data_IF_935756783174
#
_entry.id   IF_935756783174
#
_cell.length_a   1.000
_cell.length_b   1.000
_cell.length_c   1.000
_cell.angle_alpha   90.00
_cell.angle_beta   90.00
_cell.angle_gamma   90.00
#
_symmetry.space_group_name_H-M   'P 1'
#
loop_
_entity.id
_entity.type
_entity.pdbx_description
1 polymer ?
#
# COMPACT_ATOMS: atom_id res chain seq x y z
N UNK A 1 2.23 55.10 -74.95
CA UNK A 1 1.53 54.88 -74.05
C UNK A 1 1.61 53.29 -73.78
N UNK A 2 2.68 53.43 -72.67
CA UNK A 2 2.45 51.97 -72.13
C UNK A 2 2.02 51.63 -70.42
N UNK A 3 1.80 50.68 -70.72
CA UNK A 3 0.72 50.16 -69.50
C UNK A 3 1.61 49.53 -68.57
N UNK A 4 2.19 50.34 -67.35
CA UNK A 4 2.80 48.98 -66.42
C UNK A 4 1.64 48.77 -65.70
N UNK A 5 1.53 46.91 -65.40
CA UNK A 5 0.92 46.41 -65.18
C UNK A 5 2.14 46.29 -63.53
N UNK A 6 1.33 46.64 -62.48
CA UNK A 6 2.14 46.32 -61.46
C UNK A 6 1.58 44.77 -60.07
N UNK A 7 2.24 44.08 -60.03
CA UNK A 7 2.39 42.29 -60.16
C UNK A 7 2.56 42.88 -58.24
N UNK A 8 1.65 43.13 -57.39
CA UNK A 8 1.31 42.58 -55.59
C UNK A 8 1.63 41.44 -55.85
N UNK A 9 3.06 40.91 -54.94
CA UNK A 9 3.22 39.72 -54.22
C UNK A 9 2.36 39.65 -52.77
N UNK A 10 1.26 38.87 -52.45
CA UNK A 10 1.06 38.93 -51.23
C UNK A 10 1.93 38.10 -50.94
N UNK A 11 2.88 38.24 -49.41
CA UNK A 11 3.08 37.34 -48.97
C UNK A 11 2.59 37.09 -47.42
N UNK A 12 2.09 35.72 -47.65
CA UNK A 12 1.27 35.42 -46.69
C UNK A 12 2.04 34.68 -45.03
N UNK A 13 2.79 34.94 -44.56
CA UNK A 13 3.01 34.22 -43.18
C UNK A 13 2.49 33.47 -42.48
N UNK A 14 2.84 32.60 -42.87
CA UNK A 14 1.96 31.09 -42.06
C UNK A 14 3.16 30.89 -40.86
N UNK A 15 2.26 31.62 -39.86
CA UNK A 15 2.42 31.47 -38.10
C UNK A 15 2.58 30.12 -38.07
N UNK A 16 3.24 29.40 -37.92
CA UNK A 16 2.89 28.02 -36.90
C UNK A 16 3.34 28.08 -35.54
N UNK A 17 2.36 28.04 -35.19
CA UNK A 17 2.08 28.13 -33.76
C UNK A 17 2.72 26.30 -33.01
N UNK A 18 4.01 26.30 -32.76
CA UNK A 18 4.36 25.30 -32.22
C UNK A 18 4.40 25.28 -30.89
N UNK A 19 2.89 24.42 -30.69
CA UNK A 19 2.18 23.89 -29.61
C UNK A 19 3.48 23.34 -28.60
N UNK A 20 4.57 23.57 -27.98
CA UNK A 20 5.36 23.19 -27.04
C UNK A 20 3.79 22.57 -25.97
N UNK A 21 4.07 21.19 -26.02
CA UNK A 21 3.73 20.19 -25.20
C UNK A 21 4.12 20.28 -24.55
N UNK A 22 3.85 21.06 -23.46
CA UNK A 22 4.53 20.78 -21.90
C UNK A 22 4.09 19.84 -21.08
N UNK A 23 5.14 18.90 -21.16
CA UNK A 23 4.29 17.24 -20.17
C UNK A 23 4.57 17.93 -19.05
N UNK A 24 3.64 17.67 -18.22
CA UNK A 24 2.38 17.90 -17.38
C UNK A 24 3.37 17.45 -16.08
N UNK A 25 4.40 17.80 -15.13
CA UNK A 25 5.47 17.49 -14.47
C UNK A 25 3.81 16.90 -13.68
N UNK A 26 4.68 15.35 -13.33
CA UNK A 26 3.37 14.50 -12.43
C UNK A 26 3.54 15.02 -10.53
N UNK A 27 2.49 15.27 -10.32
CA UNK A 27 2.56 16.07 -8.86
C UNK A 27 2.66 14.44 -7.87
N UNK A 28 2.82 14.99 -6.49
CA UNK A 28 2.59 13.68 -5.61
C UNK A 28 1.54 12.94 -5.56
N UNK A 29 0.33 13.65 -6.11
CA UNK A 29 -0.94 12.63 -5.86
C UNK A 29 -1.39 12.08 -7.11
N UNK A 30 -0.82 12.56 -8.19
CA UNK A 30 -0.46 11.56 -9.81
C UNK A 30 -0.06 10.08 -9.40
N UNK A 31 1.09 10.54 -8.85
CA UNK A 31 1.92 9.36 -8.44
C UNK A 31 1.56 8.01 -7.62
N UNK A 32 0.63 8.58 -6.86
CA UNK A 32 0.10 7.22 -5.73
C UNK A 32 -0.71 7.02 -6.25
N UNK A 33 -1.73 8.32 -6.96
CA UNK A 33 -2.65 7.25 -7.49
C UNK A 33 -2.69 6.29 -9.00
N UNK A 34 -1.31 6.90 -9.13
CA UNK A 34 -0.55 5.54 -10.37
C UNK A 34 -0.08 4.38 -9.37
N UNK A 35 0.33 4.52 -7.97
CA UNK A 35 0.49 2.76 -7.06
C UNK A 35 -0.58 2.44 -6.63
N UNK A 36 -2.15 3.16 -7.07
CA UNK A 36 -3.23 2.29 -6.49
C UNK A 36 -3.73 2.02 -7.13
N UNK A 37 -3.88 2.45 -8.66
CA UNK A 37 -4.11 1.72 -9.80
C UNK A 37 -3.37 0.73 -10.60
N UNK A 38 -2.40 0.55 -10.22
CA UNK A 38 -1.86 -0.73 -10.65
C UNK A 38 -2.34 -2.38 -9.98
N UNK A 39 -2.50 -2.33 -11.52
CA UNK A 39 -2.91 -3.86 -11.58
C UNK A 39 -2.73 -5.16 -10.60
N UNK A 40 -3.25 -5.60 -9.66
CA UNK A 40 -2.54 -6.46 -8.69
C UNK A 40 -3.67 -7.81 -8.74
N UNK A 41 -4.49 -7.94 -9.46
CA UNK A 41 -5.53 -9.08 -9.58
C UNK A 41 -6.74 -9.01 -8.96
N UNK A 42 -8.33 -9.90 -9.53
CA UNK A 42 -9.47 -9.54 -8.57
C UNK A 42 -9.23 -10.16 -7.56
N UNK A 43 -8.68 -11.50 -7.56
CA UNK A 43 -8.66 -12.08 -6.29
C UNK A 43 -7.07 -12.62 -5.80
N UNK A 44 -6.48 -12.65 -5.11
CA UNK A 44 -5.33 -12.45 -4.44
C UNK A 44 -5.53 -13.95 -3.37
N UNK A 45 -4.02 -14.69 -3.07
CA UNK A 45 -4.18 -15.89 -2.14
C UNK A 45 -2.31 -16.20 -2.03
N UNK A 46 -1.99 -16.34 -1.13
CA UNK A 46 -0.87 -16.33 -0.47
C UNK A 46 -0.63 -16.71 0.72
N UNK A 47 0.44 -17.48 1.09
CA UNK A 47 0.90 -18.00 2.23
C UNK A 47 1.75 -16.83 3.35
N UNK A 48 2.10 -16.41 4.23
CA UNK A 48 3.10 -15.40 4.68
C UNK A 48 3.84 -16.28 5.81
N UNK A 49 5.06 -16.14 6.09
CA UNK A 49 5.62 -16.24 7.08
C UNK A 49 6.04 -15.22 7.65
N UNK A 50 5.94 -15.11 9.09
CA UNK A 50 6.09 -13.42 9.80
C UNK A 50 7.21 -13.89 10.65
N UNK A 51 8.61 -13.13 10.75
CA UNK A 51 9.54 -12.79 11.97
C UNK A 51 9.12 -11.84 12.67
N UNK A 52 9.37 -12.04 13.79
CA UNK A 52 9.25 -10.77 14.74
C UNK A 52 10.53 -10.85 15.55
N UNK A 53 11.20 -9.83 15.63
CA UNK A 53 12.67 -9.52 15.83
C UNK A 53 12.79 -8.50 16.91
N UNK A 54 12.85 -9.07 18.56
CA UNK A 54 13.21 -8.13 19.21
C UNK A 54 14.73 -7.73 19.49
N UNK A 55 15.07 -6.37 19.90
CA UNK A 55 16.20 -5.85 20.03
C UNK A 55 17.07 -6.90 20.87
N UNK A 56 16.77 -7.93 21.38
CA UNK A 56 17.77 -8.62 22.36
C UNK A 56 17.79 -10.16 21.10
N UNK A 57 17.33 -9.93 20.19
CA UNK A 57 18.11 -10.69 19.12
C UNK A 57 16.61 -11.84 19.14
N UNK A 58 15.61 -11.92 20.31
CA UNK A 58 14.96 -13.26 20.19
C UNK A 58 13.76 -13.29 19.13
N UNK A 59 13.51 -13.80 18.31
CA UNK A 59 12.59 -14.43 17.62
C UNK A 59 11.28 -15.01 17.42
N UNK A 60 10.41 -14.52 17.11
CA UNK A 60 8.84 -15.50 16.97
C UNK A 60 8.43 -15.87 15.53
N UNK A 61 8.68 -16.97 15.23
CA UNK A 61 7.87 -17.06 13.90
C UNK A 61 7.01 -17.54 14.05
N UNK A 62 5.47 -17.06 12.44
CA UNK A 62 4.17 -17.18 12.63
C UNK A 62 3.83 -17.54 11.08
N UNK A 63 3.07 -18.36 11.05
CA UNK A 63 2.71 -18.84 9.98
C UNK A 63 1.15 -18.16 9.15
N UNK A 64 0.97 -17.51 8.31
CA UNK A 64 -0.28 -17.13 7.96
C UNK A 64 -1.10 -17.51 6.69
N UNK A 65 -2.42 -17.88 6.18
CA UNK A 65 -2.85 -17.89 4.99
C UNK A 65 -3.89 -16.40 5.12
N UNK A 66 -3.43 -15.88 4.13
CA UNK A 66 -4.20 -15.13 3.44
C UNK A 66 -5.01 -15.14 1.93
N UNK A 67 -6.10 -14.77 2.19
CA UNK A 67 -7.35 -14.05 0.92
C UNK A 67 -7.56 -12.75 0.85
N UNK A 68 -7.66 -12.06 -0.48
CA UNK A 68 -8.08 -11.16 -0.87
C UNK A 68 -9.06 -11.08 -1.97
N UNK A 69 -10.02 -10.16 -2.44
CA UNK A 69 -11.25 -9.82 -3.04
C UNK A 69 -11.18 -8.50 -3.75
N UNK A 70 -11.11 -7.98 -4.44
CA UNK A 70 -12.00 -7.05 -5.25
C UNK A 70 -13.70 -7.20 -5.21
N UNK A 71 -14.41 -6.48 -4.72
CA UNK A 71 -15.82 -5.99 -5.02
C UNK A 71 -16.20 -4.69 -5.02
N UNK A 72 -16.11 -4.45 -7.19
CA UNK A 72 -15.95 -3.02 -7.38
C UNK A 72 -14.68 -2.33 -7.05
N UNK A 73 -14.69 -0.83 -6.35
CA UNK A 73 -13.29 -0.14 -5.49
C UNK A 73 -13.07 -1.01 -4.53
N UNK A 74 -14.72 -1.64 -3.75
CA UNK A 74 -13.78 -2.12 -2.37
C UNK A 74 -12.97 -3.56 -2.66
N UNK A 75 -11.93 -3.65 -1.21
CA UNK A 75 -11.20 -4.95 -0.96
C UNK A 75 -11.63 -5.88 0.43
N UNK A 76 -12.01 -7.33 -0.01
CA UNK A 76 -11.87 -7.90 1.22
C UNK A 76 -11.18 -9.06 1.16
N UNK A 77 -10.81 -8.65 2.31
CA UNK A 77 -9.18 -9.32 2.74
C UNK A 77 -9.47 -10.33 4.12
N UNK A 78 -9.37 -11.72 4.21
CA UNK A 78 -9.20 -12.99 5.00
C UNK A 78 -7.74 -12.99 5.30
N UNK A 79 -7.82 -13.72 6.45
CA UNK A 79 -6.18 -14.03 7.54
C UNK A 79 -6.39 -15.31 8.04
N UNK A 80 -5.93 -15.91 8.39
CA UNK A 80 -5.63 -17.01 9.27
C UNK A 80 -4.46 -17.11 10.03
N UNK A 81 -4.29 -16.94 10.72
CA UNK A 81 -3.00 -17.54 11.59
C UNK A 81 -2.93 -19.23 11.38
N UNK A 82 -1.73 -19.97 10.85
CA UNK A 82 -1.69 -21.32 10.84
C UNK A 82 -0.83 -22.39 12.15
N UNK A 83 0.20 -21.17 12.40
CA UNK A 83 1.35 -21.58 13.65
C UNK A 83 1.66 -20.19 14.18
N UNK A 84 2.35 -20.31 15.62
CA UNK A 84 2.13 -21.57 16.18
C UNK A 84 1.01 -21.83 16.82
N UNK A 85 0.66 -22.69 17.64
CA UNK A 85 0.05 -23.51 18.47
C UNK A 85 -0.77 -22.40 19.19
N UNK A 86 -0.38 -21.40 19.79
CA UNK A 86 -0.98 -20.33 20.70
C UNK A 86 -2.01 -19.67 20.22
N UNK A 87 -1.19 -18.85 18.66
CA UNK A 87 -2.45 -18.02 17.65
C UNK A 87 -3.21 -19.17 16.81
N UNK A 88 -2.54 -20.16 16.19
CA UNK A 88 -3.56 -21.10 15.36
C UNK A 88 -4.75 -20.77 15.67
N UNK A 89 -5.37 -20.45 14.12
CA UNK A 89 -6.90 -19.93 14.41
C UNK A 89 -7.49 -18.59 14.87
N UNK A 90 -6.26 -17.77 15.16
CA UNK A 90 -6.67 -16.53 15.17
C UNK A 90 -7.22 -16.18 13.61
N UNK A 91 -8.04 -15.87 13.35
CA UNK A 91 -8.58 -15.28 12.23
C UNK A 91 -8.76 -13.55 12.05
N UNK A 92 -8.46 -12.83 10.73
CA UNK A 92 -8.66 -11.43 10.85
C UNK A 92 -9.40 -10.69 9.52
N UNK A 93 -10.32 -10.48 9.69
CA UNK A 93 -10.87 -9.92 8.18
C UNK A 93 -11.12 -8.68 7.97
N UNK A 94 -11.05 -7.81 7.07
CA UNK A 94 -11.29 -6.36 6.87
C UNK A 94 -12.12 -6.31 5.65
N UNK A 95 -12.96 -5.19 5.41
CA UNK A 95 -13.75 -4.47 4.57
C UNK A 95 -12.99 -2.96 4.16
N UNK A 96 -12.02 -3.41 3.07
CA UNK A 96 -11.59 -1.53 3.13
C UNK A 96 -12.10 -0.97 1.55
N UNK A 97 -12.63 0.11 2.37
CA UNK A 97 -13.86 0.50 1.65
C UNK A 97 -13.22 2.03 0.87
N UNK A 98 -13.07 1.92 -0.70
CA UNK A 98 -12.67 3.14 -1.80
C UNK A 98 -13.71 4.42 -1.43
N UNK A 99 -14.46 4.25 -0.26
CA UNK A 99 -15.34 5.40 -0.41
C UNK A 99 -14.70 6.76 1.10
N UNK A 100 -14.08 7.84 0.80
CA UNK A 100 -13.63 8.92 1.64
C UNK A 100 -14.64 8.91 2.59
N UNK A 101 -13.92 9.02 4.10
CA UNK A 101 -14.83 9.15 5.17
C UNK A 101 -15.10 8.07 5.65
N UNK A 102 -15.25 7.07 4.95
CA UNK A 102 -15.99 5.60 4.93
C UNK A 102 -14.88 4.92 6.02
N UNK A 103 -15.20 4.13 7.46
CA UNK A 103 -14.21 3.72 8.23
C UNK A 103 -14.30 2.43 7.51
N UNK A 104 -13.51 1.79 7.52
CA UNK A 104 -12.91 0.48 7.22
C UNK A 104 -13.57 -0.58 8.23
N UNK A 105 -14.13 -1.61 7.90
CA UNK A 105 -14.42 -2.63 9.05
C UNK A 105 -13.66 -3.64 9.27
N UNK A 106 -13.21 -4.28 10.32
CA UNK A 106 -11.89 -5.04 10.76
C UNK A 106 -12.10 -5.60 11.69
N UNK A 107 -12.45 -7.26 11.66
CA UNK A 107 -12.85 -7.93 13.05
C UNK A 107 -11.70 -8.80 13.35
N UNK A 108 -11.07 -9.12 14.54
CA UNK A 108 -10.07 -9.87 14.76
C UNK A 108 -11.31 -11.19 15.57
N UNK A 109 -10.70 -12.53 14.84
CA UNK A 109 -11.05 -13.77 16.03
C UNK A 109 -9.89 -14.37 16.72
N UNK A 110 -10.29 -14.41 18.02
CA UNK A 110 -9.53 -15.10 18.70
C UNK A 110 -10.06 -16.28 19.35
N UNK A 111 -9.57 -17.42 18.59
CA UNK A 111 -10.21 -18.85 19.53
C UNK A 111 -10.12 -19.21 20.42
N UNK A 112 -9.18 -18.60 21.24
CA UNK A 112 -9.05 -19.19 22.41
C UNK A 112 -9.74 -18.53 23.40
N UNK A 113 -10.47 -17.51 22.95
CA UNK A 113 -11.76 -16.91 23.90
C UNK A 113 -12.79 -17.05 23.16
N UNK A 114 -12.91 -17.49 21.92
CA UNK A 114 -14.41 -17.73 21.54
C UNK A 114 -14.80 -16.53 20.73
N UNK A 115 -13.91 -15.44 20.71
CA UNK A 115 -14.63 -13.92 20.54
C UNK A 115 -14.37 -13.71 19.20
N UNK A 116 -15.22 -12.84 18.54
CA UNK A 116 -14.82 -11.63 17.54
C UNK A 116 -14.82 -10.30 18.04
N UNK A 117 -14.24 -9.18 17.82
CA UNK A 117 -13.90 -8.10 18.86
C UNK A 117 -13.45 -7.26 16.93
N UNK A 118 -14.73 -6.49 17.41
CA UNK A 118 -14.12 -5.16 16.08
C UNK A 118 -13.23 -4.13 16.44
N UNK A 119 -12.64 -3.58 15.43
CA UNK A 119 -11.24 -3.72 15.58
C UNK A 119 -11.15 -1.99 14.80
N UNK A 120 -11.73 -0.87 15.43
CA UNK A 120 -12.01 0.53 14.91
C UNK A 120 -11.61 1.74 15.69
N UNK A 121 -11.76 3.15 14.48
CA UNK A 121 -11.41 4.17 15.53
C UNK A 121 -10.24 4.45 15.47
N UNK A 122 -9.55 4.84 16.86
CA UNK A 122 -8.08 5.06 17.36
C UNK A 122 -7.40 3.42 17.32
N UNK A 123 -7.74 2.75 18.24
CA UNK A 123 -7.12 1.11 18.39
C UNK A 123 -6.74 0.44 16.48
N UNK A 124 -7.70 1.09 15.74
CA UNK A 124 -7.13 0.43 14.24
C UNK A 124 -5.65 1.22 13.84
N UNK A 125 -5.74 2.18 14.23
CA UNK A 125 -4.31 3.35 14.13
C UNK A 125 -2.79 3.26 14.61
N UNK A 126 -3.34 3.28 16.57
CA UNK A 126 -2.46 3.08 16.97
C UNK A 126 -1.94 1.33 17.67
N UNK A 127 -3.04 0.55 17.92
CA UNK A 127 -2.62 -1.04 18.15
C UNK A 127 -1.86 -1.68 16.78
N UNK A 128 -1.11 -2.55 17.36
CA UNK A 128 0.06 -2.91 16.32
C UNK A 128 -0.77 -4.63 16.29
N UNK A 129 -0.81 -5.02 14.66
CA UNK A 129 -1.57 -6.05 14.88
C UNK A 129 -0.83 -7.19 15.36
N UNK A 130 -1.04 -7.94 16.05
CA UNK A 130 -0.76 -9.30 16.67
C UNK A 130 0.74 -9.06 17.64
N UNK A 131 1.05 -8.22 17.55
CA UNK A 131 2.67 -7.71 17.79
C UNK A 131 3.59 -7.38 17.01
N UNK A 132 2.99 -7.43 15.75
CA UNK A 132 4.02 -7.05 14.87
C UNK A 132 4.45 -5.64 14.75
N UNK A 133 4.95 -4.97 13.81
CA UNK A 133 5.54 -3.55 13.50
C UNK A 133 4.33 -2.74 12.65
N UNK A 134 3.50 -3.56 12.36
CA UNK A 134 2.28 -2.76 11.47
C UNK A 134 1.53 -2.71 12.21
N UNK A 135 0.60 -1.64 12.20
CA UNK A 135 -0.56 -1.41 12.91
C UNK A 135 -2.23 -2.48 12.42
N UNK A 136 -3.16 -2.37 12.72
CA UNK A 136 -4.51 -2.42 12.07
C UNK A 136 -4.97 -2.22 11.03
N UNK A 137 -4.38 -0.52 10.77
CA UNK A 137 -4.59 0.33 9.29
C UNK A 137 -3.52 -0.19 8.35
N UNK A 138 -2.56 -0.70 8.96
CA UNK A 138 -1.46 -1.08 7.98
C UNK A 138 -1.79 -2.04 6.99
N UNK A 139 -2.72 -2.51 7.36
CA UNK A 139 -3.24 -4.10 6.73
C UNK A 139 -4.30 -3.98 6.27
N UNK A 140 -4.89 -2.91 6.20
CA UNK A 140 -6.10 -2.39 4.97
C UNK A 140 -5.19 -1.77 3.79
N UNK A 141 -6.08 -1.10 3.24
CA UNK A 141 -5.96 -0.20 2.07
C UNK A 141 -6.15 1.02 2.34
N UNK A 142 -5.48 2.41 1.97
CA UNK A 142 -5.45 3.72 2.14
C UNK A 142 -6.04 4.51 0.81
N UNK A 143 -6.69 4.74 1.32
CA UNK A 143 -7.57 6.07 -0.19
C UNK A 143 -6.71 7.19 -0.26
N UNK A 144 -6.37 7.47 -1.68
CA UNK A 144 -5.15 8.34 -1.93
C UNK A 144 -5.64 10.08 -1.56
N UNK A 145 -7.03 10.48 -1.15
CA UNK A 145 -6.97 11.36 -0.25
C UNK A 145 -7.33 11.74 0.65
N UNK A 146 -7.04 10.50 1.63
CA UNK A 146 -6.66 10.58 3.06
C UNK A 146 -5.26 11.22 3.42
N UNK A 147 -4.40 11.76 2.19
CA UNK A 147 -3.19 12.21 2.52
C UNK A 147 -3.10 13.55 1.41
N UNK A 148 -2.19 14.22 2.31
CA UNK A 148 -2.12 15.20 0.86
C UNK A 148 -0.70 14.73 0.37
N UNK A 149 -0.49 14.58 -0.69
CA UNK A 149 0.76 14.08 -1.46
C UNK A 149 1.97 15.44 -2.13
N UNK A 150 3.14 15.06 -1.76
CA UNK A 150 4.18 15.76 -2.35
C UNK A 150 5.36 15.31 -2.83
N UNK A 151 5.68 15.47 -4.45
CA UNK A 151 6.45 14.71 -4.85
C UNK A 151 7.71 15.90 -4.94
N UNK A 152 9.26 15.56 -3.49
CA UNK A 152 9.89 16.17 -3.10
C UNK A 152 10.88 15.97 -4.45
N UNK A 153 11.32 15.00 -4.68
CA UNK A 153 12.45 14.56 -6.08
C UNK A 153 12.34 12.99 -6.67
N UNK A 154 13.20 12.99 -7.67
CA UNK A 154 13.99 11.78 -8.25
C UNK A 154 15.05 11.50 -7.95
N UNK A 155 15.17 10.18 -7.19
CA UNK A 155 16.20 9.85 -7.17
C UNK A 155 16.61 8.11 -7.59
N UNK A 156 18.18 7.93 -7.34
CA UNK A 156 18.35 6.29 -7.44
C UNK A 156 17.87 6.06 -6.10
N UNK A 157 17.51 4.66 -5.89
CA UNK A 157 17.37 3.65 -4.82
C UNK A 157 17.71 2.48 -5.07
N UNK A 158 18.32 1.80 -4.43
CA UNK A 158 19.00 0.37 -4.67
C UNK A 158 19.11 -0.07 -6.21
N UNK A 159 19.67 0.55 -7.18
CA UNK A 159 19.53 0.68 -8.38
C UNK A 159 18.36 0.97 -9.38
N UNK A 160 17.29 1.38 -8.73
CA UNK A 160 15.86 1.88 -9.21
C UNK A 160 15.49 3.30 -9.06
N UNK A 161 15.03 3.82 -10.32
CA UNK A 161 14.87 5.17 -10.25
C UNK A 161 13.57 5.25 -9.92
N UNK A 162 13.17 6.14 -8.57
CA UNK A 162 12.41 6.29 -8.03
C UNK A 162 11.69 7.66 -8.05
N UNK A 163 10.77 7.77 -7.41
CA UNK A 163 9.97 9.13 -6.80
C UNK A 163 9.93 9.12 -5.32
N UNK A 164 10.54 10.18 -4.78
CA UNK A 164 10.39 10.82 -3.39
C UNK A 164 9.05 11.04 -3.36
N UNK A 165 8.16 10.96 -2.80
CA UNK A 165 7.22 11.76 -2.55
C UNK A 165 6.76 11.43 -0.52
N UNK A 166 6.26 12.85 -0.48
CA UNK A 166 6.12 13.10 1.27
C UNK A 166 4.30 12.93 0.80
N UNK A 167 4.00 12.67 2.18
CA UNK A 167 2.67 12.23 2.40
C UNK A 167 2.18 12.40 3.68
N UNK A 168 1.30 13.34 4.11
CA UNK A 168 0.51 14.11 5.05
C UNK A 168 -0.57 13.92 5.06
N UNK A 169 -0.89 13.78 6.67
CA UNK A 169 -2.22 12.66 6.92
C UNK A 169 -3.12 14.18 6.73
N UNK A 170 -4.46 13.82 6.55
CA UNK A 170 -5.66 14.90 6.49
C UNK A 170 -6.09 14.83 7.84
N UNK A 171 -6.53 13.45 8.49
CA UNK A 171 -6.66 13.56 10.03
C UNK A 171 -6.00 13.48 10.72
N UNK A 172 -6.09 14.54 11.60
CA UNK A 172 -5.43 14.66 12.67
C UNK A 172 -4.99 13.83 13.93
N UNK A 173 -5.75 12.67 13.61
CA UNK A 173 -5.36 11.69 14.97
C UNK A 173 -4.68 10.87 14.26
N UNK A 174 -4.18 10.95 13.52
CA UNK A 174 -3.19 9.51 12.71
C UNK A 174 -1.82 9.78 13.55
N UNK A 175 -1.45 8.37 13.57
CA UNK A 175 -0.16 8.12 14.61
C UNK A 175 1.04 8.70 14.24
N UNK A 176 1.42 9.10 12.95
CA UNK A 176 2.09 9.62 12.26
C UNK A 176 1.71 11.16 11.41
N UNK A 177 3.06 11.84 11.92
CA UNK A 177 2.99 13.44 10.96
C UNK A 177 2.99 13.11 9.70
N UNK A 178 3.49 12.57 8.86
CA UNK A 178 4.41 12.54 7.44
C UNK A 178 4.34 10.80 7.65
N UNK A 179 4.82 11.02 6.23
CA UNK A 179 5.35 9.54 5.41
C UNK A 179 5.96 10.42 4.40
N UNK A 180 7.61 9.49 3.83
CA UNK A 180 8.13 9.68 2.91
C UNK A 180 8.28 8.28 2.23
N UNK A 181 8.29 8.70 0.51
CA UNK A 181 7.93 7.02 0.23
C UNK A 181 9.21 7.14 -0.91
N UNK A 182 9.50 6.15 -1.02
CA UNK A 182 10.51 5.99 -2.70
C UNK A 182 9.98 4.86 -3.05
N UNK A 183 9.18 5.43 -4.27
CA UNK A 183 8.65 4.88 -5.21
C UNK A 183 9.23 4.83 -6.68
N UNK A 184 9.19 2.93 -6.92
CA UNK A 184 10.22 2.87 -7.97
C UNK A 184 9.19 3.21 -9.32
N UNK A 185 9.60 3.69 -10.17
CA UNK A 185 8.73 4.25 -11.55
C UNK A 185 8.64 2.87 -12.32
N UNK A 186 9.56 1.74 -12.19
CA UNK A 186 9.34 0.86 -13.04
C UNK A 186 8.45 0.19 -12.87
N UNK A 187 7.90 -0.37 -11.49
CA UNK A 187 6.84 -1.57 -11.29
C UNK A 187 6.10 -0.54 -10.30
N UNK A 188 6.03 0.68 -9.86
CA UNK A 188 4.79 1.56 -9.15
C UNK A 188 4.82 1.06 -8.13
N UNK A 189 5.87 0.64 -6.82
CA UNK A 189 5.88 -0.18 -6.13
C UNK A 189 6.90 0.95 -4.76
N UNK A 190 6.47 1.43 -4.01
CA UNK A 190 7.30 1.72 -2.91
C UNK A 190 8.48 0.35 -2.62
N UNK A 191 9.35 0.98 -2.67
CA UNK A 191 10.39 0.27 -1.97
C UNK A 191 11.14 0.73 -0.63
N UNK A 192 11.00 1.79 0.06
CA UNK A 192 11.47 2.20 1.05
C UNK A 192 10.35 3.15 1.65
N UNK A 193 9.65 3.26 3.13
CA UNK A 193 9.09 4.09 3.68
C UNK A 193 9.48 4.63 4.87
N UNK A 194 9.66 5.94 5.09
CA UNK A 194 9.80 6.24 6.44
C UNK A 194 8.82 7.03 6.98
N UNK A 195 8.40 6.58 8.01
CA UNK A 195 7.02 7.42 9.17
C UNK A 195 7.87 8.07 9.99
N UNK A 196 7.52 9.14 10.54
CA UNK A 196 7.38 10.06 11.63
C UNK A 196 6.19 10.43 12.34
N UNK A 197 6.88 10.13 13.93
CA UNK A 197 5.91 10.38 14.69
C UNK A 197 5.28 11.97 14.47
N UNK A 198 4.59 12.00 15.94
CA UNK A 198 3.78 13.36 16.07
C UNK A 198 4.93 14.58 16.64
N UNK A 199 5.69 14.35 17.00
CA UNK A 199 6.93 15.11 17.14
C UNK A 199 8.26 15.03 15.64
N UNK A 200 7.51 14.82 14.48
CA UNK A 200 8.70 14.40 13.88
C UNK A 200 10.24 13.97 13.71
N UNK A 201 9.98 12.71 14.56
CA UNK A 201 11.13 12.03 14.69
C UNK A 201 10.84 10.36 14.16
N UNK A 202 12.00 10.39 13.15
CA UNK A 202 11.57 9.07 12.76
C UNK A 202 10.88 7.55 13.84
N UNK A 203 10.17 7.40 13.14
CA UNK A 203 9.39 6.20 14.04
C UNK A 203 9.68 4.68 13.63
N UNK A 204 9.25 4.34 12.41
CA UNK A 204 8.95 3.39 11.61
C UNK A 204 10.22 3.49 10.66
N UNK A 205 10.20 2.60 9.48
CA UNK A 205 10.84 2.51 8.46
C UNK A 205 10.19 1.16 7.91
N UNK A 206 9.99 1.01 6.41
CA UNK A 206 9.53 0.13 5.69
C UNK A 206 10.48 -0.41 4.62
N UNK A 207 11.15 -1.44 4.83
CA UNK A 207 11.78 -1.96 3.28
C UNK A 207 10.91 -3.03 2.71
N UNK A 208 11.19 -2.90 1.28
CA UNK A 208 10.07 -3.73 0.35
C UNK A 208 11.45 -4.40 -0.23
N UNK A 209 11.58 -5.24 -0.28
CA UNK A 209 12.67 -6.27 -1.46
C UNK A 209 11.93 -7.43 -1.55
N UNK A 210 12.63 -8.06 -2.97
CA UNK A 210 12.70 -8.86 -3.65
C UNK A 210 11.07 -8.82 -4.41
N UNK A 211 11.00 -7.64 -5.26
CA UNK A 211 9.67 -7.98 -6.22
C UNK A 211 10.13 -8.29 -7.40
N UNK A 212 8.96 -9.28 -7.88
CA UNK A 212 9.06 -10.08 -8.80
C UNK A 212 7.48 -10.13 -9.35
N UNK A 213 7.35 -10.55 -10.88
CA UNK A 213 5.98 -10.46 -11.25
C UNK A 213 5.35 -11.73 -11.25
N UNK A 214 4.53 -11.79 -11.05
CA UNK A 214 4.05 -13.62 -10.77
C UNK A 214 2.81 -13.27 -11.60
N UNK A 215 2.33 -14.19 -12.67
CA UNK A 215 1.36 -13.98 -13.62
C UNK A 215 1.23 -13.23 -14.27
N UNK A 216 2.22 -11.99 -14.55
CA UNK A 216 2.45 -10.93 -15.10
C UNK A 216 2.06 -9.16 -13.61
N UNK A 217 1.61 -10.13 -12.71
CA UNK A 217 1.08 -8.81 -11.35
C UNK A 217 2.79 -8.90 -10.88
N UNK A 218 2.92 -7.61 -10.92
CA UNK A 218 4.30 -6.85 -9.44
C UNK A 218 3.51 -7.41 -8.38
N UNK A 219 4.12 -8.17 -7.99
CA UNK A 219 4.32 -9.03 -6.46
C UNK A 219 5.92 -9.02 -5.44
N UNK A 220 5.23 -8.59 -4.25
CA UNK A 220 6.65 -8.17 -3.30
C UNK A 220 6.50 -9.72 -2.53
N UNK A 221 7.70 -10.17 -2.75
CA UNK A 221 8.03 -11.61 -2.27
C UNK A 221 8.81 -11.14 -0.52
N UNK A 222 9.03 -9.95 -0.10
CA UNK A 222 9.81 -9.68 1.20
C UNK A 222 9.61 -8.53 1.76
N UNK A 223 8.85 -7.80 3.06
CA UNK A 223 9.16 -6.60 3.47
C UNK A 223 9.55 -6.92 4.76
N UNK A 224 9.93 -5.82 5.27
CA UNK A 224 10.54 -5.56 6.72
C UNK A 224 10.13 -4.41 7.34
N UNK A 225 9.23 -4.07 8.04
CA UNK A 225 9.14 -3.21 9.20
C UNK A 225 9.85 -3.10 10.48
N UNK A 226 10.77 -2.09 10.55
CA UNK A 226 11.24 -1.60 11.61
C UNK A 226 11.13 -0.73 12.54
N UNK A 227 10.60 -0.60 14.05
CA UNK A 227 10.13 0.25 14.63
C UNK A 227 11.89 0.76 15.15
N UNK A 228 12.31 2.18 14.58
CA UNK A 228 13.94 2.54 15.16
C UNK A 228 13.80 2.92 16.45
N UNK A 229 12.15 3.19 17.46
CA UNK A 229 12.18 4.03 18.29
C UNK A 229 12.68 2.71 19.27
N UNK A 230 11.95 1.35 19.57
CA UNK A 230 12.10 0.31 19.75
C UNK A 230 12.99 -0.56 19.82
N UNK A 231 13.59 -0.51 18.19
CA UNK A 231 14.53 -1.38 17.90
C UNK A 231 13.61 -2.94 17.78
N UNK A 232 12.23 -3.28 17.73
CA UNK A 232 11.34 -3.70 17.28
C UNK A 232 11.39 -4.23 15.73
N UNK A 233 11.30 -5.41 15.17
CA UNK A 233 10.96 -5.22 13.62
C UNK A 233 10.86 -6.51 13.38
N UNK A 234 9.48 -6.73 12.12
CA UNK A 234 8.64 -7.92 11.67
C UNK A 234 9.20 -7.77 10.28
N UNK A 235 9.48 -9.30 9.96
CA UNK A 235 10.14 -9.65 8.49
C UNK A 235 8.66 -10.35 8.17
N UNK A 236 8.16 -10.20 6.65
CA UNK A 236 6.95 -10.81 6.11
C UNK A 236 7.54 -11.02 5.22
N UNK A 237 7.64 -12.30 4.70
CA UNK A 237 8.39 -13.21 3.76
C UNK A 237 6.57 -14.03 2.78
N UNK A 238 6.45 -13.77 1.77
CA UNK A 238 5.21 -14.12 0.79
C UNK A 238 5.57 -14.76 0.26
N UNK A 239 4.91 -16.18 0.62
CA UNK A 239 5.01 -17.14 -0.35
C UNK A 239 3.84 -17.95 -1.09
N UNK A 240 4.18 -18.81 -2.03
CA UNK A 240 3.01 -19.33 -3.21
C UNK A 240 2.26 -18.11 -3.68
N UNK A 241 2.34 -17.05 -4.24
CA UNK A 241 1.19 -16.07 -4.37
C UNK A 241 0.58 -16.25 -5.68
N UNK A 242 -0.87 -16.50 -5.76
CA UNK A 242 -1.50 -16.57 -6.36
C UNK A 242 -2.60 -15.86 -6.90
N UNK A 243 -3.05 -15.21 -8.25
CA UNK A 243 -3.83 -13.80 -8.96
C UNK A 243 -5.00 -14.47 -9.42
N UNK A 244 -6.04 -13.90 -9.38
CA UNK A 244 -7.34 -14.39 -10.42
C UNK A 244 -7.70 -15.61 -10.49
N UNK A 245 -7.66 -16.63 -8.90
CA UNK A 245 -8.12 -17.57 -8.65
C UNK A 245 -9.75 -17.53 -8.37
N UNK A 246 -10.45 -18.71 -8.66
CA UNK A 246 -11.66 -18.53 -7.80
C UNK A 246 -11.71 -18.82 -6.56
N UNK A 247 -12.34 -17.57 -5.64
CA UNK A 247 -12.37 -17.28 -4.15
C UNK A 247 -14.08 -17.35 -4.05
N UNK A 248 -14.82 -18.23 -2.96
CA UNK A 248 -15.72 -17.73 -2.99
C UNK A 248 -15.91 -16.79 -1.80
N UNK A 249 -17.32 -16.06 -2.20
CA UNK A 249 -17.10 -14.62 -1.41
C UNK A 249 -17.84 -14.87 0.01
N UNK A 250 -18.31 -16.24 -0.09
CA UNK A 250 -18.80 -16.34 1.48
C UNK A 250 -17.72 -16.46 2.57
N UNK A 251 -16.35 -16.69 1.83
CA UNK A 251 -15.06 -16.48 3.04
C UNK A 251 -15.21 -15.14 3.50
N UNK A 252 -15.23 -14.49 3.19
CA UNK A 252 -15.14 -12.64 3.31
C UNK A 252 -16.13 -12.58 4.21
N UNK A 253 -16.83 -13.65 5.28
CA UNK A 253 -17.70 -13.28 6.64
C UNK A 253 -17.40 -13.48 7.36
N UNK A 254 -18.03 -13.02 8.77
CA UNK A 254 -17.71 -12.35 10.01
C UNK A 254 -18.44 -14.38 10.38
N UNK A 255 -18.98 -14.92 10.24
CA UNK A 255 -19.51 -16.42 10.18
C UNK A 255 -18.11 -17.10 9.83
N UNK A 256 -18.28 -17.13 8.84
CA UNK A 256 -16.67 -17.61 7.95
C UNK A 256 -15.20 -17.38 9.14
N UNK A 257 -15.01 -15.83 9.54
CA UNK A 257 -13.90 -15.90 10.45
C UNK A 257 -14.32 -16.66 11.59
N UNK A 258 -15.42 -16.77 12.40
CA UNK A 258 -15.45 -17.32 13.60
C UNK A 258 -15.18 -19.02 13.09
N UNK A 259 -15.74 -19.48 12.23
CA UNK A 259 -15.84 -21.12 12.01
C UNK A 259 -14.19 -21.78 11.69
N UNK A 260 -13.57 -20.46 11.42
CA UNK A 260 -11.92 -20.74 10.79
C UNK A 260 -12.03 -21.43 9.41
N UNK A 261 -10.62 -21.98 9.16
CA UNK A 261 -10.67 -22.57 8.05
C UNK A 261 -11.35 -24.19 7.45
#
# INVERSE_FOLDING_TARGET
MKKILFLAALLSIFNVQISTCQAQKLSGRDIIQKVKDRPDGNTRYAEMELTLCKKNGNTRQRKVTSWAMDEGMDTKKMMFFTYPGDVKGTGFLTWDYDQIGKEDAKWLYLPAMKKTRRISGSSSKTDYFMGTDFTYDDMGSRHVDEDKHKLLREEMKDGHKCWVVESVPVDKHEIYSRKVSWIRQDCLMAAYVEYYDKLNKLHRVLTISDIKKVKGFWTIHKMTMKNVQTEHSTVIQVKNPQYDIKIDKALFTVSKLEKGL
#
